data_IF_104652988693
#
_entry.id   IF_104652988693
#
_cell.length_a   1.000
_cell.length_b   1.000
_cell.length_c   1.000
_cell.angle_alpha   90.00
_cell.angle_beta   90.00
_cell.angle_gamma   90.00
#
_symmetry.space_group_name_H-M   'P 1'
#
loop_
_entity.id
_entity.type
_entity.pdbx_description
1 polymer ?
#
# COMPACT_ATOMS: atom_id res chain seq x y z
N UNK A 1 -25.48 -0.51 -7.51
CA UNK A 1 -23.99 -0.93 -7.34
C UNK A 1 -22.78 0.14 -7.48
N UNK A 2 -23.80 1.55 -7.96
CA UNK A 2 -22.59 2.76 -8.31
C UNK A 2 -22.26 3.12 -6.36
N UNK A 3 -23.16 2.90 -5.65
CA UNK A 3 -23.15 3.76 -3.99
C UNK A 3 -21.90 2.76 -3.53
N UNK A 4 -21.38 1.72 -3.85
CA UNK A 4 -20.07 0.90 -2.89
C UNK A 4 -19.58 1.39 -3.44
N UNK A 5 -19.05 1.50 -4.83
CA UNK A 5 -17.65 1.62 -5.20
C UNK A 5 -17.04 3.23 -5.09
N UNK A 6 -17.88 4.28 -4.58
CA UNK A 6 -18.07 5.41 -4.41
C UNK A 6 -17.55 5.54 -2.86
N UNK A 7 -18.30 5.08 -2.22
CA UNK A 7 -17.83 5.29 -0.71
C UNK A 7 -16.32 4.33 -0.88
N UNK A 8 -16.34 3.16 -1.24
CA UNK A 8 -14.97 2.46 -1.19
C UNK A 8 -13.44 3.57 -1.69
N UNK A 9 -13.99 4.46 -2.63
CA UNK A 9 -12.73 5.06 -3.49
C UNK A 9 -12.77 6.39 -2.87
N UNK A 10 -13.72 6.82 -1.97
CA UNK A 10 -13.76 7.47 -0.89
C UNK A 10 -12.94 7.41 0.14
N UNK A 11 -13.21 6.49 0.27
CA UNK A 11 -12.26 5.86 1.81
C UNK A 11 -10.29 5.59 1.45
N UNK A 12 -10.21 5.08 0.31
CA UNK A 12 -9.03 4.88 0.12
C UNK A 12 -8.20 6.89 -0.24
N UNK A 13 -9.46 7.82 -1.12
CA UNK A 13 -8.62 9.06 -0.53
C UNK A 13 -8.65 9.87 0.52
N UNK A 14 -9.50 9.91 1.28
CA UNK A 14 -8.78 9.94 2.53
C UNK A 14 -8.24 9.43 3.58
N UNK A 15 -8.10 7.99 3.03
CA UNK A 15 -6.66 7.29 4.31
C UNK A 15 -5.28 7.50 3.48
N UNK A 16 -5.52 7.70 2.05
CA UNK A 16 -4.46 8.65 1.42
C UNK A 16 -4.05 9.81 1.75
N UNK A 17 -4.92 10.87 1.70
CA UNK A 17 -4.53 11.81 2.19
C UNK A 17 -4.10 12.11 3.67
N UNK A 18 -5.03 10.98 4.36
CA UNK A 18 -3.62 11.50 5.70
C UNK A 18 -2.80 10.75 5.66
N UNK A 19 -2.33 9.89 5.16
CA UNK A 19 -1.20 9.14 4.93
C UNK A 19 -0.08 10.24 4.31
N UNK A 20 -0.32 10.65 3.29
CA UNK A 20 0.64 12.03 2.77
C UNK A 20 0.92 12.91 3.60
N UNK A 21 0.21 13.17 4.43
CA UNK A 21 -0.01 14.33 5.78
C UNK A 21 1.41 13.62 6.95
N UNK A 22 1.37 12.27 7.13
CA UNK A 22 2.94 11.47 7.77
C UNK A 22 3.99 11.86 7.34
N UNK A 23 4.29 12.16 5.84
CA UNK A 23 5.49 12.58 5.00
C UNK A 23 6.70 11.39 5.72
N UNK A 24 6.61 10.27 5.29
CA UNK A 24 7.40 9.32 5.10
C UNK A 24 8.42 9.70 4.53
N UNK A 25 9.70 9.28 4.50
CA UNK A 25 10.79 9.30 3.34
C UNK A 25 9.90 8.04 2.60
N UNK A 26 10.63 8.40 1.31
CA UNK A 26 10.32 7.45 -0.11
C UNK A 26 10.36 6.05 -0.09
N UNK A 27 11.60 5.75 0.56
CA UNK A 27 12.22 4.29 0.67
C UNK A 27 11.06 3.74 1.52
N UNK A 28 10.49 4.55 2.86
CA UNK A 28 9.91 4.03 4.09
C UNK A 28 8.49 3.83 3.30
N UNK A 29 7.94 4.34 2.04
CA UNK A 29 6.66 4.34 1.68
C UNK A 29 6.95 2.76 0.62
N UNK A 30 7.84 3.00 -0.28
CA UNK A 30 8.28 1.63 -0.54
C UNK A 30 8.46 0.27 0.10
N UNK A 31 9.02 0.80 1.24
CA UNK A 31 9.24 -0.83 2.55
C UNK A 31 7.52 -1.12 2.61
N UNK A 32 6.93 0.25 2.90
CA UNK A 32 5.03 0.18 3.59
C UNK A 32 4.30 -0.50 1.98
N UNK A 33 4.79 -0.47 1.19
CA UNK A 33 3.77 -0.84 -0.28
C UNK A 33 4.08 -2.24 -0.45
N UNK A 34 5.32 -2.43 -0.15
CA UNK A 34 5.88 -4.05 -0.21
C UNK A 34 5.53 -5.09 1.11
N UNK A 35 5.43 -4.60 1.97
CA UNK A 35 4.94 -5.19 2.96
C UNK A 35 2.94 -5.69 2.54
N UNK A 36 2.27 -4.68 1.83
CA UNK A 36 1.12 -4.79 1.51
C UNK A 36 0.77 -5.57 0.42
N UNK A 37 1.51 -5.75 -0.47
CA UNK A 37 1.29 -6.45 -1.36
C UNK A 37 2.14 -7.97 -1.37
N UNK A 38 2.96 -8.05 -0.70
CA UNK A 38 3.60 -9.54 -0.49
C UNK A 38 2.37 -10.32 0.63
N UNK A 39 1.56 -9.35 1.22
CA UNK A 39 0.51 -10.08 2.40
C UNK A 39 -0.44 -9.98 1.61
N UNK A 40 -0.93 -9.51 0.68
CA UNK A 40 -2.40 -9.86 -0.33
C UNK A 40 -2.16 -10.54 -1.25
N UNK A 41 -0.94 -10.74 -1.56
CA UNK A 41 -0.61 -11.65 -2.79
C UNK A 41 -0.06 -13.03 -2.06
N UNK A 42 -0.27 -13.44 -0.87
CA UNK A 42 -0.31 -14.67 0.05
C UNK A 42 1.13 -15.32 0.05
N UNK A 43 2.35 -14.12 -0.19
CA UNK A 43 3.45 -14.85 -0.28
C UNK A 43 4.09 -15.84 0.79
N UNK A 44 4.54 -16.71 0.69
CA UNK A 44 5.13 -17.54 1.74
C UNK A 44 5.86 -17.00 2.70
N UNK A 45 6.89 -15.79 1.86
CA UNK A 45 8.10 -14.95 2.65
C UNK A 45 7.77 -13.79 3.01
N UNK A 46 6.38 -13.57 3.06
CA UNK A 46 5.97 -12.05 3.64
C UNK A 46 6.94 -11.83 4.91
N UNK A 47 6.96 -12.45 5.71
CA UNK A 47 7.20 -12.35 7.19
C UNK A 47 8.67 -12.31 7.15
N UNK A 48 9.38 -12.57 5.81
CA UNK A 48 11.08 -12.47 5.95
C UNK A 48 12.04 -11.37 5.30
N UNK A 49 12.35 -10.87 6.28
CA UNK A 49 13.06 -9.16 5.77
C UNK A 49 13.72 -9.25 4.66
N UNK A 50 14.36 -10.19 4.44
CA UNK A 50 14.87 -9.99 2.94
C UNK A 50 13.78 -10.04 1.90
N UNK A 51 13.12 -10.82 1.46
CA UNK A 51 11.78 -10.56 0.24
C UNK A 51 11.48 -9.71 0.64
N UNK A 52 10.90 -8.53 2.00
CA UNK A 52 10.61 -7.01 2.00
C UNK A 52 11.78 -6.21 1.48
N UNK A 53 12.52 -6.05 1.72
CA UNK A 53 13.76 -5.80 1.14
C UNK A 53 13.77 -5.84 -0.09
N UNK A 54 14.21 -7.08 -1.03
CA UNK A 54 13.74 -7.16 -2.41
C UNK A 54 12.32 -6.05 -2.76
N UNK A 55 11.43 -6.73 -2.34
CA UNK A 55 10.11 -6.25 -3.40
C UNK A 55 10.04 -4.64 -3.07
N UNK A 56 10.64 -4.12 -2.04
CA UNK A 56 10.90 -2.62 -1.51
C UNK A 56 11.63 -2.33 -2.40
N UNK A 57 12.80 -2.91 -2.62
CA UNK A 57 14.06 -2.45 -4.02
C UNK A 57 13.55 -2.21 -5.64
N UNK A 58 12.54 -3.32 -5.72
CA UNK A 58 11.84 -3.58 -7.16
C UNK A 58 10.97 -2.29 -6.95
N UNK A 59 10.27 -1.70 -5.75
CA UNK A 59 9.66 -0.44 -6.18
C UNK A 59 10.06 0.85 -5.83
N UNK A 60 10.91 0.99 -5.51
CA UNK A 60 12.37 2.17 -5.62
C UNK A 60 12.01 1.98 -6.79
N UNK A 61 13.09 1.18 -7.30
CA UNK A 61 13.64 1.06 -8.87
C UNK A 61 13.04 1.30 -10.05
N UNK A 62 11.30 0.82 -9.87
CA UNK A 62 10.46 1.29 -10.66
C UNK A 62 10.38 2.87 -10.41
N UNK A 63 10.46 4.03 -9.42
CA UNK A 63 10.39 5.03 -9.47
C UNK A 63 9.18 5.75 -9.39
N UNK A 64 8.53 4.93 -8.96
CA UNK A 64 6.33 5.30 -8.98
C UNK A 64 6.69 7.11 -7.98
N UNK A 65 5.70 7.62 -8.93
CA UNK A 65 5.35 8.68 -8.12
C UNK A 65 5.06 8.65 -6.11
N UNK A 66 5.59 10.03 -5.65
CA UNK A 66 5.22 9.48 -4.00
C UNK A 66 4.04 9.46 -3.28
N UNK A 67 2.80 10.31 -4.08
CA UNK A 67 1.27 10.51 -4.72
C UNK A 67 0.79 8.91 -4.78
N UNK A 68 1.59 7.86 -5.93
CA UNK A 68 1.12 6.62 -6.02
C UNK A 68 1.42 5.96 -5.32
N UNK A 69 2.44 6.16 -4.53
CA UNK A 69 2.84 5.35 -3.55
C UNK A 69 1.76 5.10 -2.04
N UNK A 70 1.66 6.68 -1.90
CA UNK A 70 0.67 6.58 -0.84
C UNK A 70 -0.42 6.27 -1.07
N UNK A 71 -1.31 6.41 -2.67
CA UNK A 71 -2.55 5.84 -2.84
C UNK A 71 -2.73 3.98 -2.91
N UNK A 72 -1.31 3.43 -3.27
CA UNK A 72 -1.60 1.99 -3.35
C UNK A 72 -1.50 1.70 -1.95
N UNK A 73 -1.10 2.28 -1.41
CA UNK A 73 -0.74 1.72 0.47
C UNK A 73 -2.18 1.77 0.87
N UNK A 74 -2.86 3.29 1.08
CA UNK A 74 -4.06 3.31 1.21
C UNK A 74 -4.82 2.40 0.54
N UNK A 75 -4.76 1.93 -0.37
CA UNK A 75 -5.87 1.55 -1.34
C UNK A 75 -6.01 -0.38 -0.54
N UNK A 76 -4.54 -0.94 -0.81
CA UNK A 76 -4.43 -2.22 0.25
C UNK A 76 -4.75 -2.26 1.21
N UNK A 77 -4.73 -1.53 2.11
CA UNK A 77 -5.06 -1.53 3.56
C UNK A 77 -6.50 -1.60 4.01
N UNK A 78 -7.24 -0.69 2.80
CA UNK A 78 -8.61 -1.01 2.74
C UNK A 78 -9.17 -2.07 2.37
N UNK A 79 -8.66 -2.60 1.66
CA UNK A 79 -8.90 -3.99 0.78
C UNK A 79 -8.79 -4.45 1.50
N UNK A 80 -7.29 -5.39 2.29
CA UNK A 80 -7.15 -5.92 3.48
C UNK A 80 -8.23 -6.16 4.83
N UNK A 81 -8.38 -4.90 5.11
CA UNK A 81 -9.66 -4.46 6.28
C UNK A 81 -11.01 -4.91 5.75
N UNK A 82 -11.43 -4.89 4.84
CA UNK A 82 -12.46 -5.38 3.52
C UNK A 82 -12.55 -6.95 3.84
N UNK A 83 -11.46 -7.39 3.49
CA UNK A 83 -11.17 -8.87 3.81
C UNK A 83 -11.59 -9.79 4.77
N UNK A 84 -11.07 -8.53 6.06
CA UNK A 84 -11.33 -9.44 7.34
C UNK A 84 -12.43 -9.21 8.12
N UNK A 85 -13.62 -8.47 7.05
CA UNK A 85 -14.92 -8.41 7.62
C UNK A 85 -15.76 -9.50 7.24
#
# INVERSE_FOLDING_TARGET
MANFDNDVSHRINVAAYYLSQKNFAYDKLCWLLAERQLLVQRDPKHNQHGRMKEKAAEIFFSGPPYDILVYLIAELDILIKLKKT
#
